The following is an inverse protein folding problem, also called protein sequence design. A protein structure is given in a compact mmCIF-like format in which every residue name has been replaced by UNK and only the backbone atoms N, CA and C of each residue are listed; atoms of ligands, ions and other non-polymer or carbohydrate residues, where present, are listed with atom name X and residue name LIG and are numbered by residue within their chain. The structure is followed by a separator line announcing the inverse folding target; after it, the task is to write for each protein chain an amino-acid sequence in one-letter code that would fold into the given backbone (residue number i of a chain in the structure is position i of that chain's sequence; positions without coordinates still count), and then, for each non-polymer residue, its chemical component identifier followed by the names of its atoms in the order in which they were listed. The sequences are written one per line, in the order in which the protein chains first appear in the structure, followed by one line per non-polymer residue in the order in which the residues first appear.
data_IF_643789730057
#
_entry.id   IF_643789730057
#
_cell.length_a   1.000
_cell.length_b   1.000
_cell.length_c   1.000
_cell.angle_alpha   90.00
_cell.angle_beta   90.00
_cell.angle_gamma   90.00
#
_symmetry.space_group_name_H-M   'P 1'
#
loop_
_entity.id
_entity.type
_entity.pdbx_description
1 polymer ?
#
# COMPACT_ATOMS: atom_id res chain seq x y z
N UNK A 1 -8.06 8.23 11.25
CA UNK A 1 -7.75 7.09 9.99
C UNK A 1 -8.99 7.09 8.96
N UNK A 2 -7.99 7.53 8.03
CA UNK A 2 -8.86 7.48 6.52
C UNK A 2 -9.52 5.86 6.06
N UNK A 3 -10.57 5.83 6.15
CA UNK A 3 -10.98 4.31 5.77
C UNK A 3 -10.16 4.01 4.49
N UNK A 4 -9.95 2.50 4.26
CA UNK A 4 -9.16 2.45 3.04
C UNK A 4 -9.93 2.55 1.73
N UNK A 5 -11.02 2.11 1.65
CA UNK A 5 -12.04 2.58 0.84
C UNK A 5 -11.95 3.87 -0.32
N UNK A 6 -11.67 4.85 0.71
CA UNK A 6 -11.69 6.07 -0.11
C UNK A 6 -10.29 6.11 -0.35
N UNK A 7 -9.41 5.24 -0.39
CA UNK A 7 -8.34 5.49 -1.12
C UNK A 7 -7.74 4.82 -2.21
N UNK A 8 -8.92 3.61 -2.49
CA UNK A 8 -9.40 3.19 -4.11
C UNK A 8 -9.88 3.77 -5.04
N UNK A 9 -9.25 3.77 -5.99
CA UNK A 9 -9.83 4.68 -7.52
C UNK A 9 -10.45 4.02 -8.06
N UNK A 10 -11.62 3.99 -8.55
CA UNK A 10 -12.67 3.33 -9.18
C UNK A 10 -12.28 3.20 -10.64
N UNK A 11 -11.21 3.72 -11.17
CA UNK A 11 -10.94 3.61 -12.43
C UNK A 11 -9.43 2.57 -12.51
N UNK A 12 -8.62 2.30 -11.62
CA UNK A 12 -7.70 1.04 -11.18
C UNK A 12 -8.17 0.17 -11.90
N UNK A 13 -7.24 0.05 -13.35
CA UNK A 13 -7.14 -1.47 -13.54
C UNK A 13 -5.77 -2.11 -12.88
N UNK A 14 -5.26 -1.79 -12.25
CA UNK A 14 -4.24 -2.11 -11.10
C UNK A 14 -3.80 -1.91 -10.25
N UNK A 15 -3.30 -2.35 -9.07
CA UNK A 15 -2.98 -2.01 -7.80
C UNK A 15 -1.34 -2.37 -7.72
N UNK A 16 -0.72 -1.64 -7.27
CA UNK A 16 0.74 -2.08 -6.97
C UNK A 16 0.92 -2.53 -5.43
N UNK A 17 1.22 -3.31 -4.75
CA UNK A 17 1.53 -3.23 -3.28
C UNK A 17 3.24 -3.26 -3.74
N UNK A 18 4.28 -2.69 -2.97
CA UNK A 18 5.62 -2.69 -2.71
C UNK A 18 5.81 -2.16 -1.52
N UNK A 19 7.02 -3.08 -0.51
CA UNK A 19 7.27 -2.64 0.35
C UNK A 19 8.58 -2.36 0.41
N UNK A 20 9.32 -1.22 1.01
CA UNK A 20 10.43 -0.52 0.74
C UNK A 20 11.06 -0.86 2.69
N UNK A 21 12.06 -1.56 2.31
CA UNK A 21 12.79 -2.04 4.14
C UNK A 21 13.82 -1.07 4.05
N UNK A 22 13.60 0.32 5.10
CA UNK A 22 14.84 0.94 6.05
C UNK A 22 15.30 0.71 6.45
N UNK A 23 14.90 -0.41 7.65
CA UNK A 23 15.52 -0.82 8.88
C UNK A 23 15.23 0.10 9.88
N UNK A 24 15.37 1.36 9.76
CA UNK A 24 15.95 2.71 11.42
C UNK A 24 14.45 3.46 10.17
N UNK A 25 13.99 4.10 11.83
CA UNK A 25 13.48 5.02 11.39
C UNK A 25 13.58 6.18 11.14
N UNK A 26 15.03 6.73 10.94
CA UNK A 26 15.78 8.12 10.62
C UNK A 26 16.08 7.80 8.90
N UNK A 27 16.51 6.42 8.69
CA UNK A 27 15.98 6.03 7.02
C UNK A 27 14.88 5.73 6.68
N UNK A 28 13.97 5.87 7.53
CA UNK A 28 12.46 5.49 6.80
C UNK A 28 11.83 6.80 6.68
N UNK A 29 11.96 7.70 7.56
CA UNK A 29 11.66 9.22 7.36
C UNK A 29 12.39 10.11 5.95
N UNK A 30 13.80 9.49 5.76
CA UNK A 30 14.56 9.98 4.78
C UNK A 30 14.12 9.65 3.63
N UNK A 31 13.84 8.60 3.49
CA UNK A 31 13.31 7.91 2.05
C UNK A 31 11.78 8.30 1.86
N UNK A 32 10.99 8.41 2.85
CA UNK A 32 9.82 9.05 2.61
C UNK A 32 9.18 10.67 2.14
N UNK A 33 10.28 11.65 2.69
CA UNK A 33 10.37 12.70 2.47
C UNK A 33 10.77 12.91 0.91
N UNK A 34 12.20 11.84 0.06
CA UNK A 34 12.96 11.57 -0.89
C UNK A 34 12.05 11.22 -1.86
N UNK A 35 11.21 10.51 -1.90
CA UNK A 35 9.84 10.36 -2.64
C UNK A 35 8.85 11.07 -2.73
N UNK A 36 8.44 11.68 -1.53
CA UNK A 36 7.51 12.60 -1.69
C UNK A 36 7.83 14.01 -2.53
N UNK A 37 9.14 14.90 -2.43
CA UNK A 37 10.02 15.76 -3.26
C UNK A 37 10.20 14.82 -4.78
N UNK A 38 10.26 13.70 -4.95
CA UNK A 38 10.60 13.08 -6.23
C UNK A 38 9.29 13.28 -6.92
N UNK A 39 8.25 13.22 -6.08
CA UNK A 39 6.91 13.09 -6.43
C UNK A 39 6.36 14.76 -7.17
N UNK A 40 6.40 15.29 -6.51
CA UNK A 40 6.18 16.88 -6.17
C UNK A 40 6.90 17.38 -7.33
N UNK A 41 7.96 16.91 -7.56
CA UNK A 41 9.32 17.95 -8.68
C UNK A 41 8.72 16.96 -10.21
N UNK A 42 8.46 15.90 -9.96
CA UNK A 42 8.62 15.46 -11.23
C UNK A 42 7.19 15.09 -11.65
N UNK A 43 7.12 15.00 -13.14
CA UNK A 43 6.01 14.90 -14.46
C UNK A 43 4.89 14.21 -13.96
N UNK A 44 3.46 14.05 -13.45
CA UNK A 44 2.55 13.00 -12.89
C UNK A 44 2.25 12.24 -14.16
N UNK A 45 2.59 10.92 -13.88
CA UNK A 45 1.57 10.25 -15.55
C UNK A 45 0.50 10.24 -15.08
N UNK A 46 -0.40 10.99 -16.51
CA UNK A 46 -1.97 10.48 -16.46
C UNK A 46 -2.26 9.62 -16.13
N UNK A 47 -1.55 8.40 -16.70
CA UNK A 47 -2.11 6.54 -16.08
C UNK A 47 -1.63 6.26 -14.86
N UNK A 48 -0.70 6.98 -14.34
CA UNK A 48 -0.91 7.37 -12.63
C UNK A 48 -2.03 7.97 -12.06
N UNK A 49 -3.12 6.86 -11.12
CA UNK A 49 -4.18 7.32 -10.93
C UNK A 49 -3.63 8.12 -8.94
N UNK A 50 -3.23 7.32 -8.77
CA UNK A 50 -3.38 7.36 -7.32
C UNK A 50 -2.02 6.87 -6.73
N UNK A 51 -1.07 7.56 -6.09
CA UNK A 51 -0.06 6.97 -4.88
C UNK A 51 -0.33 7.21 -3.71
N UNK A 52 -0.34 6.34 -2.52
CA UNK A 52 -0.27 6.22 -1.20
C UNK A 52 0.92 5.79 -0.78
N UNK A 53 1.43 6.50 0.61
CA UNK A 53 2.79 6.38 1.14
C UNK A 53 2.28 6.13 1.98
N UNK A 54 2.50 4.85 2.78
CA UNK A 54 2.84 4.40 4.68
C UNK A 54 3.92 4.41 4.93
N UNK A 55 3.88 4.41 6.24
CA UNK A 55 5.10 4.09 7.00
C UNK A 55 4.73 2.89 7.81
N UNK A 56 5.62 1.77 8.26
CA UNK A 56 5.46 0.85 9.27
C UNK A 56 5.44 1.67 10.67
N UNK A 57 4.71 1.64 11.43
CA UNK A 57 4.58 1.92 12.61
C UNK A 57 5.64 1.00 13.65
N UNK A 58 6.14 0.47 13.25
CA UNK A 58 7.79 -0.04 14.02
C UNK A 58 8.62 1.00 13.16
N UNK A 59 8.52 1.80 11.99
CA UNK A 59 9.73 2.72 11.71
C UNK A 59 10.67 2.04 10.76
N UNK A 60 10.45 0.60 10.02
CA UNK A 60 11.18 -0.41 9.67
C UNK A 60 11.09 -0.01 7.93
N UNK A 61 10.09 -0.03 7.89
CA UNK A 61 10.02 0.31 6.03
C UNK A 61 8.63 1.28 5.45
N UNK A 62 8.67 1.59 4.40
CA UNK A 62 7.77 1.86 3.91
C UNK A 62 6.44 1.01 3.09
N UNK A 63 5.30 1.70 2.61
CA UNK A 63 4.55 0.46 1.92
C UNK A 63 3.94 1.45 1.05
N UNK A 64 3.73 1.11 -0.15
CA UNK A 64 3.53 1.79 -1.70
C UNK A 64 2.60 1.08 -1.84
N UNK A 65 1.22 2.05 -1.91
CA UNK A 65 0.14 1.63 -2.39
C UNK A 65 -0.13 2.26 -4.10
N UNK A 66 -0.28 1.96 -4.99
CA UNK A 66 0.20 3.01 -6.26
C UNK A 66 -1.01 2.35 -7.40
N UNK A 67 -2.02 3.14 -8.01
CA UNK A 67 -2.62 2.83 -8.95
C UNK A 67 -3.28 3.63 -9.93
N UNK A 68 -2.98 2.23 -11.26
CA UNK A 68 -2.61 2.54 -12.82
C UNK A 68 -3.90 2.09 -13.30
N UNK A 69 -3.97 3.01 -14.33
CA UNK A 69 -5.18 2.79 -15.52
C UNK A 69 -4.95 1.32 -15.88
N UNK A 70 -3.29 0.65 -15.90
CA UNK A 70 -3.08 -0.69 -16.50
C UNK A 70 -1.82 -0.84 -15.95
N UNK A 71 -1.60 -2.23 -15.91
CA UNK A 71 -0.21 -3.11 -16.04
C UNK A 71 0.64 -2.72 -17.01
N UNK A 72 0.41 -2.55 -18.27
CA UNK A 72 1.01 -2.34 -19.52
C UNK A 72 1.53 -0.62 -19.59
N UNK A 73 0.92 0.34 -18.46
CA UNK A 73 0.85 2.03 -18.45
C UNK A 73 1.91 2.08 -17.41
N UNK A 74 2.10 1.16 -16.41
CA UNK A 74 2.93 1.50 -15.48
C UNK A 74 4.50 0.87 -16.01
N UNK A 75 4.36 -0.05 -16.50
CA UNK A 75 5.17 -1.11 -17.53
C UNK A 75 5.96 -0.52 -17.99
N UNK A 76 5.63 0.71 -19.02
CA UNK A 76 5.91 1.38 -20.04
C UNK A 76 6.34 2.85 -18.84
N UNK A 77 5.75 3.12 -18.12
CA UNK A 77 6.61 4.18 -17.11
C UNK A 77 7.73 3.71 -16.39
N UNK A 78 7.65 2.90 -15.96
CA UNK A 78 8.34 2.06 -14.83
C UNK A 78 9.65 1.77 -16.22
N UNK A 79 9.91 1.25 -16.86
CA UNK A 79 11.43 1.04 -18.05
C UNK A 79 12.08 2.61 -18.48
N UNK A 80 11.19 4.06 -18.37
CA UNK A 80 11.46 4.91 -18.67
C UNK A 80 12.04 6.24 -17.45
N UNK A 81 11.06 5.85 -16.45
CA UNK A 81 11.24 6.99 -15.52
C UNK A 81 11.62 6.40 -14.06
N UNK A 82 11.60 5.31 -13.80
CA UNK A 82 11.33 4.34 -12.03
C UNK A 82 12.52 4.77 -11.76
N UNK A 83 13.54 4.47 -12.62
CA UNK A 83 15.22 4.62 -12.36
C UNK A 83 15.42 5.99 -11.63
N UNK A 84 15.38 7.09 -12.35
CA UNK A 84 15.39 8.38 -12.01
C UNK A 84 14.76 8.54 -10.85
N UNK A 85 13.32 8.12 -10.68
CA UNK A 85 12.48 8.65 -9.47
C UNK A 85 13.51 7.70 -8.04
N UNK A 86 14.12 7.08 -8.05
CA UNK A 86 13.96 6.00 -7.04
C UNK A 86 15.83 5.97 -6.57
N UNK A 87 16.59 6.99 -8.14
CA UNK A 87 18.00 7.04 -7.79
C UNK A 87 18.50 8.41 -6.51
N UNK A 88 17.67 9.33 -6.41
CA UNK A 88 18.01 9.85 -4.79
C UNK A 88 17.80 9.24 -3.53
N UNK A 89 16.80 8.53 -3.53
CA UNK A 89 16.31 7.48 -2.11
C UNK A 89 17.53 6.77 -2.08
N UNK A 90 18.23 5.88 -3.44
CA UNK A 90 19.02 4.57 -3.00
C UNK A 90 20.37 5.77 -2.74
N UNK A 91 20.28 7.01 -3.00
CA UNK A 91 21.55 7.67 -2.51
C UNK A 91 21.74 8.50 -1.02
N UNK A 92 20.44 8.54 -0.94
CA UNK A 92 20.33 8.67 0.35
C UNK A 92 19.99 7.87 1.82
N UNK A 93 19.26 6.54 1.05
CA UNK A 93 19.29 5.78 1.90
C UNK A 93 20.36 4.59 1.00
N UNK A 94 21.33 4.27 1.56
CA UNK A 94 22.21 3.14 0.81
C UNK A 94 21.69 1.71 1.62
N UNK A 95 20.91 0.77 0.41
CA UNK A 95 20.84 -0.33 0.52
C UNK A 95 19.60 -1.40 1.40
N UNK A 96 18.62 0.16 1.08
CA UNK A 96 17.12 -0.24 0.89
C UNK A 96 16.99 -1.87 0.27
N UNK A 97 16.18 -2.48 0.98
CA UNK A 97 15.31 -4.02 0.46
C UNK A 97 14.98 -3.49 0.39
N UNK A 98 13.90 -4.36 -1.55
CA UNK A 98 12.85 -4.05 -1.87
C UNK A 98 12.29 -5.39 -2.40
N UNK A 99 11.78 -6.22 -1.56
CA UNK A 99 11.76 -7.50 -1.78
C UNK A 99 10.61 -8.02 -2.80
N UNK A 100 9.81 -6.86 -3.51
CA UNK A 100 9.29 -7.18 -4.59
C UNK A 100 8.45 -5.68 -4.57
N UNK A 101 7.62 -5.69 -6.03
CA UNK A 101 6.22 -5.24 -6.63
C UNK A 101 5.23 -5.90 -6.96
N UNK A 102 4.34 -5.67 -5.95
CA UNK A 102 3.31 -6.87 -6.58
C UNK A 102 1.88 -6.09 -7.37
N UNK A 103 1.82 -6.57 -8.52
CA UNK A 103 0.46 -6.22 -9.27
C UNK A 103 -0.37 -7.08 -8.77
N UNK A 104 -1.51 -6.24 -8.38
CA UNK A 104 -2.83 -6.67 -8.14
C UNK A 104 -4.20 -5.97 -8.23
N UNK A 105 -4.95 -6.80 -7.90
CA UNK A 105 -6.44 -6.25 -8.02
C UNK A 105 -7.31 -6.74 -6.57
N UNK A 106 -8.02 -5.45 -6.48
CA UNK A 106 -8.92 -5.65 -5.19
C UNK A 106 -9.92 -6.62 -5.69
N UNK A 107 -9.93 -7.99 -5.31
CA UNK A 107 -11.04 -8.85 -5.55
C UNK A 107 -11.99 -8.81 -4.62
N UNK A 108 -12.25 -8.36 -3.31
CA UNK A 108 -13.47 -7.92 -2.82
C UNK A 108 -13.32 -7.28 -0.88
N UNK A 109 -13.78 -6.94 -1.00
CA UNK A 109 -14.06 -6.00 0.38
C UNK A 109 -15.09 -5.95 1.20
N UNK A 110 -14.81 -6.45 2.68
CA UNK A 110 -16.08 -7.30 4.01
C UNK A 110 -15.66 -6.07 4.78
N UNK A 111 -16.84 -5.77 5.22
CA UNK A 111 -16.69 -4.64 5.79
C UNK A 111 -17.78 -4.52 7.14
N UNK A 112 -17.10 -4.87 8.38
CA UNK A 112 -18.53 -5.03 9.49
C UNK A 112 -18.30 -4.25 10.33
N UNK A 113 -19.52 -3.75 10.07
CA UNK A 113 -20.70 -2.73 10.89
C UNK A 113 -21.02 -3.20 12.25
N UNK A 114 -20.81 -2.02 13.16
CA UNK A 114 -21.25 -1.82 14.64
C UNK A 114 -19.76 -2.03 14.82
N UNK A 115 -19.32 -1.13 16.33
CA UNK A 115 -18.38 -1.00 17.42
C UNK A 115 -17.88 0.71 17.18
N UNK A 116 -16.61 0.32 17.66
CA UNK A 116 -15.95 1.95 17.51
C UNK A 116 -15.15 1.89 15.74
N UNK A 117 -14.75 3.11 15.60
CA UNK A 117 -14.37 3.46 14.34
C UNK A 117 -12.96 2.67 14.44
N UNK A 118 -12.34 2.12 13.04
CA UNK A 118 -11.09 1.65 12.80
C UNK A 118 -9.86 2.48 13.02
N UNK A 119 -8.96 2.25 13.75
CA UNK A 119 -7.77 2.89 14.17
C UNK A 119 -6.20 2.17 13.92
N UNK A 120 -6.20 1.09 13.23
CA UNK A 120 -5.03 0.57 12.70
C UNK A 120 -5.12 0.12 11.39
N UNK A 121 -4.24 0.62 10.45
CA UNK A 121 -4.46 -0.42 9.02
C UNK A 121 -3.24 -0.93 9.13
N UNK A 122 -3.25 -2.31 8.75
CA UNK A 122 -2.30 -3.21 8.70
C UNK A 122 -2.29 -4.31 7.60
N UNK A 123 -1.58 -4.52 6.83
CA UNK A 123 -1.26 -5.59 5.45
C UNK A 123 -0.57 -6.70 6.04
N UNK A 124 -1.55 -7.84 5.29
CA UNK A 124 -1.33 -8.96 5.98
C UNK A 124 -0.99 -9.91 4.66
N UNK A 125 -0.19 -10.77 4.53
CA UNK A 125 0.90 -11.34 3.49
C UNK A 125 -0.13 -12.95 3.45
N UNK A 126 -1.11 -13.66 2.90
CA UNK A 126 -1.26 -14.76 3.01
C UNK A 126 -1.52 -15.66 1.83
N UNK A 127 -2.15 -16.95 1.73
CA UNK A 127 -2.40 -17.80 0.45
C UNK A 127 -3.62 -17.78 0.50
N UNK A 128 -4.30 -17.96 -1.02
CA UNK A 128 -5.19 -17.60 -1.39
C UNK A 128 -6.66 -18.43 -0.29
N UNK A 129 -7.63 -17.83 -0.37
CA UNK A 129 -8.74 -18.57 -0.01
C UNK A 129 -8.77 -18.32 2.22
N UNK A 130 -7.02 -17.95 2.29
CA UNK A 130 -7.31 -17.79 3.49
C UNK A 130 -8.48 -16.58 4.43
N UNK A 131 -9.05 -17.45 5.48
CA UNK A 131 -10.48 -16.62 6.75
C UNK A 131 -9.66 -15.52 6.35
N UNK A 132 -10.24 -14.08 6.57
CA UNK A 132 -9.75 -13.18 7.70
C UNK A 132 -10.91 -12.70 8.37
N UNK A 133 -11.21 -13.34 9.62
CA UNK A 133 -12.17 -12.57 10.14
C UNK A 133 -11.36 -13.10 11.90
N UNK A 134 -12.05 -11.69 12.99
CA UNK A 134 -11.52 -12.19 14.15
C UNK A 134 -12.06 -10.82 15.06
N UNK A 135 -12.06 -11.10 16.24
CA UNK A 135 -12.91 -9.72 17.17
C UNK A 135 -12.19 -8.58 16.82
N UNK A 136 -12.57 -7.76 16.87
CA UNK A 136 -11.72 -6.30 16.38
C UNK A 136 -11.61 -5.73 15.01
N UNK A 137 -11.47 -6.96 14.39
CA UNK A 137 -11.48 -6.91 12.59
C UNK A 137 -12.51 -5.78 12.23
N UNK A 138 -12.80 -4.82 11.72
CA UNK A 138 -13.27 -3.71 11.01
C UNK A 138 -13.72 -3.99 9.38
N UNK A 139 -12.54 -3.98 8.83
CA UNK A 139 -12.62 -4.32 7.95
C UNK A 139 -11.29 -4.86 7.21
N UNK A 140 -11.33 -5.63 5.94
CA UNK A 140 -10.73 -6.65 4.98
C UNK A 140 -11.01 -6.55 4.07
N UNK A 141 -9.90 -5.95 2.81
CA UNK A 141 -9.53 -5.67 1.76
C UNK A 141 -8.59 -6.85 0.86
N UNK A 142 -9.30 -7.82 0.52
CA UNK A 142 -8.85 -8.62 -0.58
C UNK A 142 -8.18 -8.13 -1.71
N UNK A 143 -6.78 -7.99 -1.87
CA UNK A 143 -6.04 -7.82 -2.94
C UNK A 143 -5.46 -9.22 -3.94
N UNK A 144 -5.86 -9.70 -4.89
CA UNK A 144 -5.51 -10.92 -5.31
C UNK A 144 -4.10 -10.63 -6.39
N UNK A 145 -2.89 -11.21 -6.43
CA UNK A 145 -1.82 -10.93 -7.34
C UNK A 145 -2.47 -11.18 -8.66
N UNK A 146 -1.56 -11.13 -9.78
CA UNK A 146 -2.00 -11.63 -11.14
C UNK A 146 -2.22 -12.99 -11.53
N UNK A 147 -1.14 -13.59 -10.91
CA UNK A 147 -1.16 -15.29 -11.43
C UNK A 147 -1.48 -15.83 -9.96
N UNK A 148 -2.42 -15.19 -9.26
CA UNK A 148 -3.47 -15.57 -8.12
C UNK A 148 -2.42 -16.77 -7.28
N UNK A 149 -1.38 -16.74 -7.07
CA UNK A 149 -0.56 -17.37 -5.83
C UNK A 149 -0.76 -16.54 -4.80
N UNK A 150 -0.87 -15.27 -4.38
CA UNK A 150 -0.10 -14.38 -3.50
C UNK A 150 -1.96 -13.84 -3.05
N UNK A 151 -2.07 -13.51 -1.70
CA UNK A 151 -3.41 -12.71 -1.29
C UNK A 151 -2.28 -11.63 -0.12
N UNK A 152 -3.07 -10.45 -0.55
CA UNK A 152 -2.75 -9.33 -0.24
C UNK A 152 -3.80 -8.73 0.76
N UNK A 153 -4.22 -8.80 1.89
CA UNK A 153 -5.21 -8.53 2.62
C UNK A 153 -4.71 -7.22 3.24
N UNK A 154 -5.42 -6.42 3.24
CA UNK A 154 -5.37 -4.95 3.96
C UNK A 154 -6.70 -4.80 4.85
N UNK A 155 -5.57 -4.28 6.24
CA UNK A 155 -6.71 -4.90 7.09
C UNK A 155 -6.60 -4.01 8.01
N UNK A 156 -8.52 -3.43 8.48
CA UNK A 156 -8.66 -2.40 9.51
C UNK A 156 -9.09 -2.73 10.37
N UNK A 157 -8.85 -1.99 11.94
CA UNK A 157 -8.80 -2.94 13.28
C UNK A 157 -9.43 -1.65 14.26
N UNK A 158 -10.17 -2.13 15.17
CA UNK A 158 -10.62 -1.41 15.70
C UNK A 158 -9.37 -0.61 17.19
N UNK A 159 -8.79 -1.41 17.37
CA UNK A 159 -7.46 -1.42 17.67
C UNK A 159 -6.32 -2.67 18.06
N UNK A 160 -5.57 -2.05 18.32
CA UNK A 160 -3.97 -2.85 18.22
C UNK A 160 -3.76 -3.93 19.26
N UNK A 161 -4.69 -3.77 20.67
CA UNK A 161 -4.76 -5.03 21.01
C UNK A 161 -5.43 -6.25 20.32
N UNK A 162 -6.66 -6.09 19.42
CA UNK A 162 -7.38 -7.23 18.96
C UNK A 162 -6.31 -7.56 17.55
N UNK A 163 -5.97 -6.81 16.98
CA UNK A 163 -4.95 -7.01 16.13
C UNK A 163 -3.64 -8.06 16.63
N UNK A 164 -3.14 -7.74 17.43
CA UNK A 164 -1.92 -8.35 18.18
C UNK A 164 -2.41 -9.74 18.59
N UNK A 165 -3.87 -9.72 19.22
CA UNK A 165 -4.19 -11.00 19.23
C UNK A 165 -4.39 -12.19 18.13
N UNK A 166 -4.97 -11.21 16.83
CA UNK A 166 -5.09 -12.15 15.60
C UNK A 166 -3.87 -12.58 15.28
N UNK A 167 -2.86 -11.97 15.07
CA UNK A 167 -1.60 -12.15 14.77
C UNK A 167 -0.56 -13.30 15.17
N UNK A 168 -0.90 -13.02 16.42
CA UNK A 168 -0.42 -14.39 17.50
C UNK A 168 -0.95 -15.98 17.49
N UNK A 169 -2.00 -15.82 17.18
CA UNK A 169 -2.77 -17.16 16.75
C UNK A 169 -2.85 -17.80 15.34
N UNK A 170 -2.66 -16.51 14.67
CA UNK A 170 -2.27 -16.78 13.03
C UNK A 170 -1.35 -17.19 12.03
N UNK A 171 -0.02 -16.55 13.24
CA UNK A 171 1.25 -17.17 12.11
C UNK A 171 1.43 -16.08 11.03
N UNK A 172 0.57 -15.23 10.88
CA UNK A 172 0.66 -14.68 9.55
C UNK A 172 2.09 -13.34 9.48
N UNK A 173 2.13 -13.22 8.40
CA UNK A 173 2.92 -12.02 7.98
C UNK A 173 2.20 -10.81 7.92
N UNK A 174 2.44 -9.60 9.00
CA UNK A 174 1.42 -8.93 9.12
C UNK A 174 2.19 -7.60 9.94
N UNK A 175 2.11 -6.82 8.93
CA UNK A 175 2.71 -5.46 9.31
C UNK A 175 1.63 -4.09 9.47
N UNK A 176 2.07 -3.41 10.38
CA UNK A 176 0.89 -2.15 10.52
C UNK A 176 1.74 -0.84 10.28
N UNK A 177 0.70 0.08 9.60
CA UNK A 177 0.92 1.10 8.77
C UNK A 177 0.22 2.06 9.41
N UNK A 178 0.80 3.36 8.92
CA UNK A 178 -0.25 4.75 8.49
C UNK A 178 0.78 5.34 7.86
N UNK A 179 -0.40 5.99 6.93
CA UNK A 179 -0.67 6.37 6.00
C UNK A 179 0.56 8.32 6.34
N UNK A 180 1.04 8.18 5.42
CA UNK A 180 2.29 9.24 5.37
C UNK A 180 1.28 10.33 4.33
N UNK A 181 1.68 10.15 3.02
CA UNK A 181 1.21 11.28 1.71
C UNK A 181 0.79 10.32 1.02
N UNK A 182 -0.28 11.04 0.46
CA UNK A 182 -1.17 10.85 -0.31
C UNK A 182 -1.09 11.49 -2.16
N UNK A 183 -0.94 11.23 -2.79
CA UNK A 183 -0.89 12.03 -3.94
C UNK A 183 -2.44 11.23 -5.17
N UNK A 184 -3.17 12.34 -5.74
CA UNK A 184 -4.03 11.60 -6.63
C UNK A 184 -4.07 12.69 -7.89
N UNK A 185 -4.18 11.87 -8.79
CA UNK A 185 -4.17 12.63 -10.34
C UNK A 185 -5.61 13.22 -10.72
N UNK A 186 -5.92 14.33 -10.27
CA UNK A 186 -7.12 15.20 -10.70
C UNK A 186 -7.83 15.03 -11.79
N UNK A 187 -6.82 14.82 -13.04
CA UNK A 187 -7.07 14.39 -14.62
C UNK A 187 -8.53 13.80 -14.68
N UNK A 188 -9.30 13.47 -14.04
CA UNK A 188 -10.60 12.57 -14.29
C UNK A 188 -11.18 13.81 -15.09
N UNK A 189 -11.17 14.32 -16.73
CA UNK A 189 -12.01 14.25 -17.14
C UNK A 189 -13.44 13.40 -17.19
N UNK A 190 -14.91 14.08 -17.23
CA UNK A 190 -16.08 13.68 -16.88
C UNK A 190 -16.49 13.39 -18.40
N UNK A 191 -16.94 11.58 -18.54
CA UNK A 191 -17.21 11.36 -19.86
C UNK A 191 -18.66 12.00 -20.07
N UNK A 192 -18.69 12.63 -21.14
CA UNK A 192 -19.51 13.18 -22.22
C UNK A 192 -20.42 12.70 -22.55
#
# INVERSE_FOLDING_TARGET
MTPFLELVHPAAGTALISEWITATPERTWAAADAVVEEWAAGEWPSALLAQHVFRATDGTDLLFYAQWTSDEEHLTWARARRGALVSRVDSLVPGIERPGLHRTRLHRSVVHHGGRPPCVLAVTRTAVGAVVAAPGLFAAHVHLTADGEETFVIEEWTDAASFGAAVRTGGRASKRYTLHQSFLNEGGGRPV
#
